data_IF_710375192224
#
_entry.id   IF_710375192224
#
_cell.length_a   1.000
_cell.length_b   1.000
_cell.length_c   1.000
_cell.angle_alpha   90.00
_cell.angle_beta   90.00
_cell.angle_gamma   90.00
#
_symmetry.space_group_name_H-M   'P 1'
#
loop_
_entity.id
_entity.type
_entity.pdbx_description
1 polymer ?
#
# COMPACT_ATOMS: atom_id res chain seq x y z
N UNK A 1 8.79 14.78 -8.13
CA UNK A 1 8.56 13.50 -9.93
C UNK A 1 9.35 12.51 -9.64
N UNK A 2 10.06 12.38 -8.55
CA UNK A 2 11.75 11.72 -8.42
C UNK A 2 10.42 9.85 -8.55
N UNK A 3 9.48 9.74 -7.48
CA UNK A 3 8.75 8.73 -7.11
C UNK A 3 8.21 8.20 -8.24
N UNK A 4 7.70 8.91 -9.31
CA UNK A 4 7.10 8.88 -10.55
C UNK A 4 8.32 7.95 -11.67
N UNK A 5 9.29 8.64 -12.01
CA UNK A 5 10.17 8.10 -12.90
C UNK A 5 10.76 6.79 -12.60
N UNK A 6 11.12 6.42 -10.46
CA UNK A 6 11.64 5.73 -9.93
C UNK A 6 10.27 3.92 -10.44
N UNK A 7 8.98 4.31 -10.50
CA UNK A 7 8.07 3.51 -11.14
C UNK A 7 8.26 2.98 -12.23
N UNK A 8 8.52 3.87 -13.06
CA UNK A 8 8.19 4.20 -14.45
C UNK A 8 9.83 3.18 -15.05
N UNK A 9 10.25 3.66 -14.17
CA UNK A 9 11.62 3.07 -14.77
C UNK A 9 11.56 0.71 -14.76
N UNK A 10 10.70 0.92 -13.73
CA UNK A 10 11.14 -0.69 -13.65
C UNK A 10 9.48 -1.05 -14.50
N UNK A 11 8.50 -0.39 -14.39
CA UNK A 11 7.05 -0.70 -15.32
C UNK A 11 8.05 -1.11 -16.54
N UNK A 12 8.66 -0.07 -17.27
CA UNK A 12 9.10 0.04 -18.83
C UNK A 12 10.08 -1.21 -18.76
N UNK A 13 10.96 -1.12 -17.17
CA UNK A 13 11.98 -2.38 -17.51
C UNK A 13 11.17 -3.98 -17.85
N UNK A 14 9.91 -4.37 -17.13
CA UNK A 14 9.28 -5.37 -17.08
C UNK A 14 8.37 -5.63 -18.14
N UNK A 15 8.30 -4.50 -18.51
CA UNK A 15 7.59 -4.29 -20.10
C UNK A 15 8.70 -4.70 -21.42
N UNK A 16 9.49 -4.62 -21.16
CA UNK A 16 10.63 -4.97 -22.10
C UNK A 16 10.83 -6.46 -21.87
N UNK A 17 10.94 -6.75 -20.74
CA UNK A 17 11.48 -8.21 -20.64
C UNK A 17 9.77 -9.14 -20.82
N UNK A 18 9.23 -8.64 -21.82
CA UNK A 18 8.18 -9.25 -21.69
C UNK A 18 6.69 -9.44 -20.92
N UNK A 19 6.72 -8.71 -19.75
CA UNK A 19 6.23 -8.89 -18.55
C UNK A 19 4.96 -7.78 -18.27
N UNK A 20 3.84 -7.93 -19.19
CA UNK A 20 3.27 -7.10 -19.48
C UNK A 20 1.94 -6.75 -18.58
N UNK A 21 1.92 -7.77 -17.74
CA UNK A 21 0.52 -7.79 -16.57
C UNK A 21 1.22 -7.51 -15.43
N UNK A 22 2.41 -7.15 -15.54
CA UNK A 22 2.89 -6.93 -14.09
C UNK A 22 2.62 -5.76 -13.07
N UNK A 23 2.89 -5.94 -11.55
CA UNK A 23 2.55 -5.10 -10.69
C UNK A 23 3.97 -4.36 -10.11
N UNK A 24 4.26 -2.66 -9.81
CA UNK A 24 5.32 -2.27 -9.20
C UNK A 24 5.30 -2.60 -7.67
N UNK A 25 4.95 -2.28 -6.88
CA UNK A 25 5.02 -2.30 -5.44
C UNK A 25 6.00 -1.36 -5.20
N UNK A 26 5.20 0.25 -4.84
CA UNK A 26 6.08 1.17 -4.52
C UNK A 26 5.38 1.94 -2.96
N UNK A 27 6.76 2.63 -2.20
CA UNK A 27 6.29 3.29 -1.36
C UNK A 27 6.29 4.85 -1.30
N UNK A 28 6.20 5.17 -2.41
CA UNK A 28 5.88 6.64 -2.64
C UNK A 28 5.32 6.71 -4.00
N UNK A 29 4.42 7.50 -4.62
CA UNK A 29 4.06 8.57 -5.58
C UNK A 29 4.07 9.55 -6.11
N UNK A 30 3.17 10.18 -7.31
CA UNK A 30 3.16 11.42 -8.08
C UNK A 30 2.24 11.19 -9.22
N UNK A 31 1.64 12.43 -9.11
CA UNK A 31 0.27 12.71 -10.34
C UNK A 31 1.04 11.58 -11.34
N UNK A 32 -0.57 11.33 -12.18
CA UNK A 32 -0.12 9.97 -13.00
C UNK A 32 0.25 8.46 -13.17
N UNK A 33 1.64 8.35 -11.63
CA UNK A 33 1.68 7.39 -11.49
C UNK A 33 0.72 5.87 -11.87
N UNK A 34 -0.09 5.98 -11.53
CA UNK A 34 -1.27 4.99 -12.04
C UNK A 34 -0.77 4.32 -13.50
N UNK A 35 -0.60 5.07 -14.39
CA UNK A 35 -0.45 4.78 -15.75
C UNK A 35 0.99 3.19 -15.79
N UNK A 36 1.64 3.15 -14.87
CA UNK A 36 2.99 2.59 -14.24
C UNK A 36 2.98 0.84 -13.71
N UNK A 37 1.43 0.77 -13.85
CA UNK A 37 1.18 -0.63 -12.73
C UNK A 37 1.68 -0.38 -11.54
N UNK A 38 1.51 0.91 -11.06
CA UNK A 38 1.91 1.25 -9.41
C UNK A 38 0.61 1.01 -8.73
N UNK A 39 1.54 -0.03 -7.59
CA UNK A 39 0.41 -0.08 -6.34
C UNK A 39 0.98 0.29 -5.38
N UNK A 40 0.52 1.25 -4.43
CA UNK A 40 1.03 2.46 -3.58
C UNK A 40 0.80 1.31 -2.29
N UNK A 41 1.91 1.46 -1.27
CA UNK A 41 2.14 1.14 0.02
C UNK A 41 2.36 2.04 0.69
N UNK A 42 1.54 1.95 1.99
CA UNK A 42 1.24 3.70 3.20
C UNK A 42 2.82 3.67 3.97
N UNK A 43 3.92 2.64 3.40
CA UNK A 43 5.17 2.81 4.40
C UNK A 43 4.91 2.24 6.19
N UNK A 44 6.36 2.30 6.39
CA UNK A 44 6.66 2.09 7.55
C UNK A 44 5.72 2.48 8.64
N UNK A 45 4.10 2.19 8.92
CA UNK A 45 3.32 2.27 9.77
C UNK A 45 3.52 1.68 11.22
N UNK A 46 3.61 2.42 12.62
CA UNK A 46 3.04 1.52 13.62
C UNK A 46 1.93 0.42 14.18
N UNK A 47 1.84 -0.44 14.18
CA UNK A 47 1.16 -1.39 14.89
C UNK A 47 0.19 -0.84 16.27
N UNK A 48 -0.42 0.36 15.68
CA UNK A 48 -1.87 0.38 16.72
C UNK A 48 -3.39 0.87 15.90
N UNK A 49 -3.81 0.87 16.56
CA UNK A 49 -5.35 1.65 16.22
C UNK A 49 -5.39 2.77 15.63
N UNK A 50 -4.82 4.09 16.03
CA UNK A 50 -4.98 5.33 15.43
C UNK A 50 -3.99 5.22 13.89
N UNK A 51 -2.95 4.79 13.30
CA UNK A 51 -2.57 3.87 12.30
C UNK A 51 -3.47 3.33 11.69
N UNK A 52 -4.10 1.90 11.99
CA UNK A 52 -5.25 1.87 11.10
C UNK A 52 -6.50 2.56 10.55
N UNK A 53 -6.81 3.59 11.96
CA UNK A 53 -7.83 5.10 11.32
C UNK A 53 -7.18 5.82 10.25
N UNK A 54 -5.76 6.31 10.38
CA UNK A 54 -5.07 6.63 9.42
C UNK A 54 -5.34 6.06 8.60
N UNK A 55 -5.08 4.79 8.07
CA UNK A 55 -5.04 4.06 6.92
C UNK A 55 -6.20 4.02 6.01
N UNK A 56 -7.73 4.37 6.70
CA UNK A 56 -8.74 4.29 5.72
C UNK A 56 -8.90 5.56 5.34
N UNK A 57 -8.48 6.69 6.24
CA UNK A 57 -8.64 8.35 5.35
C UNK A 57 -7.40 8.10 4.49
N UNK A 58 -6.52 7.39 4.25
CA UNK A 58 -5.50 7.34 3.12
C UNK A 58 -5.86 6.94 2.42
N UNK A 59 -6.48 5.87 2.36
CA UNK A 59 -7.32 4.95 1.39
C UNK A 59 -7.82 5.79 0.65
N UNK A 60 -8.59 6.46 1.00
CA UNK A 60 -10.07 7.69 0.20
C UNK A 60 -9.05 8.35 -0.35
N UNK A 61 -8.45 9.04 0.04
CA UNK A 61 -7.46 10.39 -0.33
C UNK A 61 -6.87 9.87 -1.80
N UNK A 62 -5.67 8.54 -1.28
CA UNK A 62 -5.16 8.06 -2.49
C UNK A 62 -5.99 7.90 -3.78
N UNK A 63 -6.78 7.47 -3.74
CA UNK A 63 -8.36 6.83 -4.39
C UNK A 63 -8.33 8.31 -5.25
N UNK A 64 -8.90 9.32 -4.63
CA UNK A 64 -9.81 10.36 -5.05
C UNK A 64 -8.67 11.10 -5.73
N UNK A 65 -7.70 10.71 -5.42
CA UNK A 65 -6.07 11.31 -6.49
C UNK A 65 -6.02 10.66 -7.53
N UNK A 66 -6.46 9.45 -7.94
CA UNK A 66 -6.35 8.42 -9.44
C UNK A 66 -5.64 7.40 -9.08
N UNK A 67 -5.38 7.34 -8.16
CA UNK A 67 -4.40 5.49 -7.78
C UNK A 67 -5.48 5.14 -7.01
N UNK A 68 -5.13 3.73 -8.18
CA UNK A 68 -6.74 2.89 -7.99
C UNK A 68 -5.86 1.57 -6.80
N UNK A 69 -4.79 1.39 -7.48
CA UNK A 69 -3.88 0.11 -6.81
C UNK A 69 -3.31 0.77 -5.67
N UNK A 70 -4.01 0.35 -3.91
CA UNK A 70 -3.97 0.99 -2.74
C UNK A 70 -3.57 -0.58 -1.97
N UNK A 71 -2.95 -0.34 -0.64
CA UNK A 71 -2.57 -1.47 -0.31
C UNK A 71 -1.72 -0.57 1.46
N UNK A 72 -1.80 -1.61 2.49
CA UNK A 72 -1.39 -1.48 3.90
C UNK A 72 -0.25 -2.71 3.95
N UNK A 73 0.46 -2.68 5.32
CA UNK A 73 0.99 -3.62 5.58
C UNK A 73 -0.38 -4.48 6.66
N UNK A 74 -0.85 -5.19 6.75
CA UNK A 74 -1.70 -5.93 8.18
C UNK A 74 -1.46 -6.00 9.28
N UNK A 75 -1.66 -5.11 10.14
CA UNK A 75 -1.28 -5.18 11.30
C UNK A 75 -0.36 -4.02 11.87
N UNK A 76 0.25 -2.98 10.57
CA UNK A 76 1.05 -2.21 10.83
C UNK A 76 2.61 -2.62 10.51
N UNK A 77 3.37 -1.78 10.20
CA UNK A 77 4.82 -2.42 10.08
C UNK A 77 5.62 -2.39 11.40
N UNK A 78 5.65 -1.52 12.36
CA UNK A 78 6.60 -1.62 13.38
C UNK A 78 5.90 -1.35 15.06
N UNK A 79 6.55 -2.80 16.07
CA UNK A 79 5.93 -2.63 16.95
C UNK A 79 4.64 -3.57 17.42
N UNK A 80 4.45 -4.37 16.66
CA UNK A 80 3.48 -5.29 16.70
C UNK A 80 3.74 -6.37 17.67
N UNK A 81 3.65 -6.80 19.14
CA UNK A 81 4.28 -7.94 19.68
C UNK A 81 2.91 -9.35 19.61
N UNK A 82 3.42 -10.43 19.08
CA UNK A 82 1.81 -11.67 19.01
C UNK A 82 1.57 -12.23 20.35
N UNK A 83 2.45 -11.98 21.53
CA UNK A 83 2.13 -12.00 22.68
C UNK A 83 1.15 -11.20 22.95
N UNK A 84 0.79 -9.57 23.12
CA UNK A 84 0.03 -8.95 22.98
C UNK A 84 -1.27 -9.03 22.66
N UNK A 85 -2.08 -9.34 23.35
CA UNK A 85 -3.38 -9.46 23.38
C UNK A 85 -4.05 -7.96 22.69
N UNK A 86 -3.78 -7.05 22.73
CA UNK A 86 -4.15 -5.54 22.11
C UNK A 86 -3.96 -5.75 20.46
N UNK A 87 -2.25 -5.94 20.28
CA UNK A 87 -1.93 -6.10 19.03
C UNK A 87 -2.59 -7.22 18.41
N UNK A 88 -3.27 -8.58 19.00
CA UNK A 88 -3.90 -9.56 18.61
C UNK A 88 -5.07 -9.31 18.28
N UNK A 89 -5.90 -8.76 18.62
CA UNK A 89 -7.09 -7.38 18.43
C UNK A 89 -6.92 -7.18 17.11
N UNK A 90 -5.91 -5.86 17.25
CA UNK A 90 -5.60 -4.78 15.81
C UNK A 90 -5.15 -5.62 14.75
N UNK A 91 -4.35 -6.66 14.47
CA UNK A 91 -4.27 -7.25 13.51
C UNK A 91 -5.49 -8.04 13.00
N UNK A 92 -6.54 -8.77 13.86
CA UNK A 92 -7.77 -9.18 12.98
C UNK A 92 -8.67 -8.29 12.21
N UNK A 93 -8.42 -7.11 12.94
CA UNK A 93 -9.23 -5.57 12.28
C UNK A 93 -8.89 -5.05 11.44
N UNK A 94 -7.59 -4.80 11.24
CA UNK A 94 -6.57 -4.54 10.12
C UNK A 94 -6.74 -5.35 8.88
N UNK A 95 -6.77 -7.27 9.41
CA UNK A 95 -6.85 -7.99 8.65
C UNK A 95 -8.55 -7.67 7.75
N UNK A 96 -9.70 -7.40 8.59
CA UNK A 96 -11.13 -7.57 7.89
C UNK A 96 -11.28 -5.94 7.26
N UNK A 97 -10.05 -5.03 7.72
CA UNK A 97 -10.39 -4.00 6.91
C UNK A 97 -8.94 -4.31 5.09
N UNK A 98 -8.33 -4.85 5.19
CA UNK A 98 -7.16 -5.56 4.39
C UNK A 98 -8.43 -5.61 3.40
N UNK A 99 -8.89 -6.63 3.61
CA UNK A 99 -10.33 -7.43 2.48
C UNK A 99 -11.59 -6.39 1.73
N UNK A 100 -10.89 -5.57 2.55
CA UNK A 100 -11.47 -3.99 1.11
C UNK A 100 -10.82 -3.42 0.71
N UNK A 101 -9.56 -3.36 0.83
CA UNK A 101 -8.47 -2.74 0.05
C UNK A 101 -8.27 -3.22 -1.33
N UNK A 102 -7.88 -2.88 -2.45
CA UNK A 102 -7.84 -2.88 -3.41
C UNK A 102 -6.99 -3.72 -3.57
N UNK A 103 -5.44 -4.01 -3.25
CA UNK A 103 -4.80 -5.66 -3.15
C UNK A 103 -5.01 -5.62 -1.23
N UNK A 104 -4.73 -7.25 -1.35
CA UNK A 104 -4.59 -7.64 0.55
C UNK A 104 -3.34 -8.26 0.73
N UNK A 105 -2.90 -7.75 1.30
CA UNK A 105 -1.17 -7.82 1.48
C UNK A 105 -1.31 -7.59 3.42
#
# INVERSE_FOLDING_TARGET
MFPYYHTQTYADGLKSAGLTDSLVLSRSAWAGVQKHSAVLWNGDTRSTFDFLTTAIAAMQNIQMSGIAWWTTDIGGYGGGDPSDSTFRELIVRWFQFGMTCPIFR
#
